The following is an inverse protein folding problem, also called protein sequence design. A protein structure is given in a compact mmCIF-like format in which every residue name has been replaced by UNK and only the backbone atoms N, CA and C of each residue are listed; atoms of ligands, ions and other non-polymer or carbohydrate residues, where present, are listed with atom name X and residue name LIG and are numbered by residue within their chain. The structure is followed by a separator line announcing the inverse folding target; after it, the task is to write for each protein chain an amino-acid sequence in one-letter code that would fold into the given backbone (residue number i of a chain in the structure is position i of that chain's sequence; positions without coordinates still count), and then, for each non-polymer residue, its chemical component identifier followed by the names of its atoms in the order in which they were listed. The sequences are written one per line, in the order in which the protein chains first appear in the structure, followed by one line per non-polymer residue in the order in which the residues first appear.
data_IF_968341428432
#
_entry.id   IF_968341428432
#
_cell.length_a   1.000
_cell.length_b   1.000
_cell.length_c   1.000
_cell.angle_alpha   90.00
_cell.angle_beta   90.00
_cell.angle_gamma   90.00
#
_symmetry.space_group_name_H-M   'P 1'
#
loop_
_entity.id
_entity.type
_entity.pdbx_description
1 polymer ?
#
# COMPACT_ATOMS: atom_id res chain seq x y z
N UNK A 1 29.43 -14.33 -3.14
CA UNK A 1 28.68 -13.38 -2.77
C UNK A 1 27.71 -12.90 -3.90
N UNK A 2 27.49 -12.93 -5.01
CA UNK A 2 26.22 -12.79 -5.74
C UNK A 2 25.17 -13.35 -5.13
N UNK A 3 24.91 -14.61 -4.57
CA UNK A 3 23.89 -15.34 -4.13
C UNK A 3 23.11 -14.45 -2.75
N UNK A 4 24.44 -14.44 -2.21
CA UNK A 4 23.89 -13.43 -0.99
C UNK A 4 23.08 -12.02 -0.78
N UNK A 5 23.27 -11.29 -2.14
CA UNK A 5 23.05 -10.35 -2.38
C UNK A 5 21.60 -10.37 -3.06
N UNK A 6 20.95 -11.50 -3.76
CA UNK A 6 19.93 -11.76 -4.61
C UNK A 6 18.98 -12.34 -3.22
N UNK A 7 19.53 -13.13 -2.29
CA UNK A 7 18.68 -12.74 -0.81
C UNK A 7 18.06 -11.78 -0.48
N UNK A 8 19.19 -10.87 0.20
CA UNK A 8 19.04 -9.71 0.25
C UNK A 8 17.76 -8.69 -0.45
N UNK A 9 18.37 -8.88 -1.71
CA UNK A 9 17.50 -7.98 -2.33
C UNK A 9 15.63 -8.35 -2.04
N UNK A 10 15.99 -9.79 -2.49
CA UNK A 10 14.08 -10.24 -2.30
C UNK A 10 13.67 -10.20 -1.08
N UNK A 11 14.33 -10.36 -0.35
CA UNK A 11 14.29 -9.91 1.49
C UNK A 11 13.54 -8.42 1.53
N UNK A 12 14.52 -7.28 1.25
CA UNK A 12 13.91 -5.85 0.96
C UNK A 12 12.92 -6.01 0.06
N UNK A 13 12.28 -6.86 -0.90
CA UNK A 13 11.44 -6.48 -2.29
C UNK A 13 9.97 -6.78 -1.29
N UNK A 14 10.03 -8.09 -0.70
CA UNK A 14 9.17 -8.50 -0.02
C UNK A 14 8.79 -7.76 1.46
N UNK A 15 9.70 -7.13 2.30
CA UNK A 15 9.14 -6.29 3.23
C UNK A 15 8.98 -4.98 2.81
N UNK A 16 9.17 -4.64 1.69
CA UNK A 16 8.18 -3.20 0.96
C UNK A 16 7.58 -3.59 0.84
N UNK A 17 6.59 -4.94 0.12
CA UNK A 17 5.56 -5.02 0.07
C UNK A 17 4.35 -5.09 1.02
N UNK A 18 5.29 -5.56 1.95
CA UNK A 18 4.17 -5.45 2.96
C UNK A 18 4.06 -4.40 4.15
N UNK A 19 4.68 -3.84 4.05
CA UNK A 19 5.14 -2.27 4.39
C UNK A 19 3.69 -1.36 3.82
N UNK A 20 3.51 -1.32 1.89
CA UNK A 20 2.70 -0.99 1.29
C UNK A 20 1.86 -1.74 1.96
N UNK A 21 1.05 -2.92 1.69
CA UNK A 21 -0.35 -3.16 2.96
C UNK A 21 -0.27 -2.33 3.74
N UNK A 22 -0.03 -2.80 4.66
CA UNK A 22 0.08 -2.36 6.20
C UNK A 22 -0.16 -0.50 6.65
N UNK A 23 0.37 0.13 5.46
CA UNK A 23 0.08 1.64 5.57
C UNK A 23 -0.94 2.03 4.96
N UNK A 24 -1.43 1.52 4.11
CA UNK A 24 -2.85 1.85 3.51
C UNK A 24 -3.74 0.97 4.00
N UNK A 25 -3.75 -0.28 4.30
CA UNK A 25 -4.90 -0.53 5.60
C UNK A 25 -4.78 0.65 6.74
N UNK A 26 -3.80 0.73 7.50
CA UNK A 26 -3.92 1.69 8.67
C UNK A 26 -4.91 2.96 8.13
N UNK A 27 -4.16 3.78 7.01
CA UNK A 27 -4.10 5.16 6.88
C UNK A 27 -5.66 4.68 6.15
N UNK A 28 -6.66 3.75 5.74
CA UNK A 28 -7.64 3.58 5.16
C UNK A 28 -8.56 3.40 6.01
N UNK A 29 -8.22 2.41 7.22
CA UNK A 29 -8.84 2.91 8.53
C UNK A 29 -8.91 3.89 9.16
N UNK A 30 -7.88 4.74 9.50
CA UNK A 30 -7.55 6.28 9.91
C UNK A 30 -8.44 7.39 9.37
N UNK A 31 -8.85 6.83 8.16
CA UNK A 31 -9.40 8.24 7.35
C UNK A 31 -10.71 8.05 7.24
N UNK A 32 -10.95 6.78 7.55
CA UNK A 32 -13.01 6.26 7.16
C UNK A 32 -13.35 6.74 8.75
N UNK A 33 -12.78 6.98 9.91
CA UNK A 33 -13.13 7.51 10.93
C UNK A 33 -13.67 9.04 10.83
N UNK A 34 -12.75 10.30 9.58
CA UNK A 34 -12.67 11.33 9.56
C UNK A 34 -13.85 11.65 8.10
N UNK A 35 -13.52 10.87 7.29
CA UNK A 35 -14.26 10.61 6.02
C UNK A 35 -14.96 9.64 5.48
N UNK A 36 -15.71 9.73 4.98
CA UNK A 36 -16.77 8.54 4.65
C UNK A 36 -15.46 7.39 3.56
N UNK A 37 -15.87 6.15 4.03
CA UNK A 37 -15.33 5.24 3.59
C UNK A 37 -14.64 5.24 1.69
N UNK A 38 -15.36 5.58 1.19
CA UNK A 38 -15.28 5.41 -0.46
C UNK A 38 -14.36 6.58 -0.29
N UNK A 39 -14.16 7.88 0.17
CA UNK A 39 -13.27 9.17 0.01
C UNK A 39 -11.96 8.34 0.95
N UNK A 40 -12.06 8.15 2.00
CA UNK A 40 -10.47 7.15 2.64
C UNK A 40 -10.04 6.65 1.46
N UNK A 41 -10.67 5.31 1.32
CA UNK A 41 -9.99 4.30 0.38
C UNK A 41 -9.68 4.76 -0.99
N UNK A 42 -10.48 5.99 -1.51
CA UNK A 42 -10.06 6.11 -3.04
C UNK A 42 -8.70 7.59 -2.71
N UNK A 43 -8.59 8.22 -1.89
CA UNK A 43 -7.71 9.32 -1.26
C UNK A 43 -6.58 8.09 -0.99
N UNK A 44 -6.37 7.18 -0.51
CA UNK A 44 -5.50 6.41 -0.16
C UNK A 44 -4.75 5.40 -1.30
N UNK A 45 -5.46 4.89 -1.85
CA UNK A 45 -5.18 4.84 -3.10
C UNK A 45 -4.99 5.22 -4.10
N UNK A 46 -5.45 6.39 -4.16
CA UNK A 46 -4.29 7.58 -4.94
C UNK A 46 -2.72 8.04 -4.52
N UNK A 47 -3.06 8.60 -3.07
CA UNK A 47 -1.73 8.62 -2.67
C UNK A 47 -0.68 7.31 -2.86
N UNK A 48 -0.93 6.27 -2.86
CA UNK A 48 0.13 4.94 -3.43
C UNK A 48 0.72 5.31 -4.28
N UNK A 49 -0.30 5.63 -5.26
CA UNK A 49 -0.30 5.39 -7.22
C UNK A 49 0.93 7.00 -7.01
N UNK A 50 0.56 8.22 -6.62
CA UNK A 50 1.27 9.36 -6.75
C UNK A 50 3.17 9.32 -6.02
N UNK A 51 3.08 8.00 -5.38
CA UNK A 51 4.17 8.01 -4.00
C UNK A 51 4.69 6.59 -5.32
N UNK A 52 4.46 6.09 -6.19
CA UNK A 52 4.98 5.48 -7.35
C UNK A 52 5.42 6.22 -8.26
N UNK A 53 4.77 7.61 -8.51
CA UNK A 53 5.29 8.06 -9.42
C UNK A 53 6.12 9.49 -9.01
N UNK A 54 6.09 9.17 -8.05
CA UNK A 54 7.19 9.88 -6.89
C UNK A 54 8.63 9.41 -7.25
N UNK A 55 8.73 8.28 -6.76
CA UNK A 55 9.51 7.42 -6.45
C UNK A 55 10.39 7.15 -8.25
N UNK A 56 9.51 6.93 -9.13
CA UNK A 56 9.99 6.79 -10.85
C UNK A 56 10.92 7.96 -10.34
N UNK A 57 10.66 9.69 -10.57
CA UNK A 57 10.88 10.58 -10.88
C UNK A 57 12.21 10.75 -10.15
N UNK A 58 12.66 10.27 -8.73
CA UNK A 58 13.81 10.96 -7.72
C UNK A 58 14.21 9.72 -7.43
N UNK A 59 14.26 8.33 -8.05
CA UNK A 59 14.87 7.51 -6.99
C UNK A 59 15.12 6.44 -8.07
N UNK A 60 15.49 6.75 -9.71
CA UNK A 60 15.46 5.49 -10.57
C UNK A 60 14.98 4.42 -10.19
N UNK A 61 14.08 4.12 -10.00
CA UNK A 61 13.56 3.08 -9.18
C UNK A 61 12.37 2.93 -10.51
N UNK A 62 11.87 1.71 -11.26
CA UNK A 62 10.70 1.75 -11.96
C UNK A 62 9.46 1.53 -11.55
N UNK A 63 8.79 1.90 -12.57
CA UNK A 63 7.01 1.69 -11.62
C UNK A 63 7.12 0.39 -11.36
N UNK A 64 6.89 -0.08 -10.29
CA UNK A 64 6.37 -1.32 -9.40
C UNK A 64 4.72 -1.80 -9.58
N UNK A 65 4.32 -2.39 -10.36
CA UNK A 65 2.61 -2.75 -10.36
C UNK A 65 2.52 -3.53 -9.25
N UNK A 66 3.28 -3.70 -8.61
CA UNK A 66 3.51 -5.31 -7.54
C UNK A 66 3.03 -4.13 -5.95
N UNK A 67 3.80 -2.95 -6.57
CA UNK A 67 3.34 -1.90 -5.16
C UNK A 67 1.72 -1.54 -5.17
N UNK A 68 1.44 -1.14 -6.30
CA UNK A 68 0.33 -0.59 -6.62
C UNK A 68 -1.11 -1.84 -6.10
N UNK A 69 -1.24 -2.93 -6.32
CA UNK A 69 -1.70 -4.04 -6.13
C UNK A 69 -1.36 -4.59 -4.98
N UNK A 70 -0.34 -4.56 -3.60
CA UNK A 70 -0.02 -3.95 -2.44
C UNK A 70 -1.29 -2.98 -1.55
N UNK A 71 -1.28 -2.02 -2.18
CA UNK A 71 -1.52 -0.84 -1.86
C UNK A 71 -3.15 -1.15 -2.26
N UNK A 72 -3.68 -1.44 -3.19
CA UNK A 72 -4.92 -1.85 -3.37
C UNK A 72 -5.41 -2.83 -2.82
N UNK A 73 -4.50 -3.42 -2.28
CA UNK A 73 -5.12 -5.09 -1.36
C UNK A 73 -4.99 -4.63 0.08
N UNK A 74 -4.09 -3.38 0.90
CA UNK A 74 -4.06 -3.21 2.19
C UNK A 74 -5.36 -1.99 1.82
N UNK A 75 -6.15 -1.48 1.17
CA UNK A 75 -7.22 -0.39 1.03
C UNK A 75 -8.44 -1.49 1.19
N UNK A 76 -8.62 -2.67 0.64
CA UNK A 76 -9.63 -3.20 0.30
C UNK A 76 -9.93 -4.04 1.59
N UNK A 77 -8.58 -4.56 2.44
CA UNK A 77 -8.74 -5.42 3.18
C UNK A 77 -9.29 -4.30 4.51
N UNK A 78 -8.91 -3.05 4.57
CA UNK A 78 -9.31 -2.16 5.37
C UNK A 78 -10.45 -1.88 5.09
N UNK A 79 -11.61 -2.34 3.91
CA UNK A 79 -12.87 -1.43 3.90
C UNK A 79 -13.52 -2.53 4.00
N UNK A 80 -13.17 -4.14 3.79
CA UNK A 80 -13.79 -5.08 4.32
C UNK A 80 -14.12 -4.98 5.94
N UNK A 81 -12.88 -4.67 6.64
CA UNK A 81 -12.72 -4.36 8.16
C UNK A 81 -13.95 -3.61 8.86
N UNK A 82 -13.77 -2.54 8.16
CA UNK A 82 -15.03 -1.50 8.47
C UNK A 82 -15.98 -2.06 8.31
N UNK A 83 -16.28 -1.90 7.04
CA UNK A 83 -17.81 -2.63 7.00
C UNK A 83 -18.14 -3.91 7.30
N UNK A 84 -17.39 -5.23 8.15
CA UNK A 84 -17.65 -5.74 8.92
C UNK A 84 -17.94 -5.45 10.15
N UNK A 85 -17.80 -4.12 10.77
CA UNK A 85 -17.64 -3.30 12.13
C UNK A 85 -18.59 -2.42 11.90
N UNK A 86 -19.00 -2.18 10.79
CA UNK A 86 -19.73 -1.25 10.67
C UNK A 86 -21.69 -2.21 10.31
N UNK A 87 -21.22 -2.98 10.50
CA UNK A 87 -22.75 -4.36 10.37
C UNK A 87 -22.80 -4.70 11.56
N UNK A 88 -21.78 -5.30 12.74
CA UNK A 88 -22.26 -5.39 14.00
C UNK A 88 -22.70 -4.62 14.93
#
# INVERSE_FOLDING_TARGET
MKFLSLLSGARYSKYDKTVHVAVSFAMTLIGAVVVPLTWAAIAVFIAGIVKELFDIKHSRFKFDLTDIYANAAGVLFASLVWLLIAAS
#
